data_IF_961201242169
#
_entry.id   IF_961201242169
#
_cell.length_a   1.000
_cell.length_b   1.000
_cell.length_c   1.000
_cell.angle_alpha   90.00
_cell.angle_beta   90.00
_cell.angle_gamma   90.00
#
_symmetry.space_group_name_H-M   'P 1'
#
loop_
_entity.id
_entity.type
_entity.pdbx_description
1 polymer ?
#
# COMPACT_ATOMS: atom_id res chain seq x y z
N UNK A 1 -66.82 21.86 -26.53
CA UNK A 1 -67.27 20.46 -27.09
C UNK A 1 -66.34 18.93 -27.10
N UNK A 2 -66.59 18.31 -26.49
CA UNK A 2 -66.26 17.19 -26.59
C UNK A 2 -65.01 16.71 -25.95
N UNK A 3 -64.82 16.22 -23.98
CA UNK A 3 -64.33 15.57 -23.65
C UNK A 3 -64.16 14.27 -23.98
N UNK A 4 -62.89 13.52 -24.54
CA UNK A 4 -62.50 12.43 -23.98
C UNK A 4 -61.14 11.40 -24.11
N UNK A 5 -60.66 11.38 -23.00
CA UNK A 5 -59.74 9.91 -23.36
C UNK A 5 -58.59 9.32 -23.78
N UNK A 6 -57.21 10.23 -22.96
CA UNK A 6 -56.47 9.26 -22.16
C UNK A 6 -55.98 8.12 -22.63
N UNK A 7 -54.74 8.09 -22.37
CA UNK A 7 -53.63 6.40 -22.36
C UNK A 7 -53.31 5.73 -22.99
N UNK A 8 -52.43 5.09 -23.00
CA UNK A 8 -51.36 3.81 -23.09
C UNK A 8 -51.43 3.02 -24.54
N UNK A 9 -50.01 3.81 -24.92
CA UNK A 9 -49.38 2.08 -24.94
C UNK A 9 -47.95 3.43 -25.74
N UNK A 10 -47.58 2.90 -24.75
CA UNK A 10 -45.66 2.91 -24.28
C UNK A 10 -45.47 1.38 -24.88
N UNK A 11 -45.11 0.82 -25.67
CA UNK A 11 -44.35 -0.21 -25.85
C UNK A 11 -42.97 0.07 -27.34
N UNK A 12 -41.59 -0.39 -26.35
CA UNK A 12 -40.45 -0.35 -27.48
C UNK A 12 -40.49 -0.75 -28.48
N UNK A 13 -40.05 -0.63 -29.78
CA UNK A 13 -39.84 -0.84 -31.02
C UNK A 13 -38.65 -0.39 -31.57
N UNK A 14 -37.45 -1.11 -30.57
CA UNK A 14 -36.20 -0.64 -31.47
C UNK A 14 -36.08 -1.78 -32.39
N UNK A 15 -35.52 -1.55 -33.74
CA UNK A 15 -35.63 -2.30 -35.13
C UNK A 15 -34.33 -2.92 -34.59
N UNK A 16 -34.65 -4.41 -34.50
CA UNK A 16 -33.06 -5.27 -34.52
C UNK A 16 -32.60 -4.99 -36.13
N UNK A 17 -31.34 -4.61 -35.89
CA UNK A 17 -30.56 -5.08 -37.39
C UNK A 17 -30.03 -6.14 -37.13
N UNK A 18 -30.98 -6.89 -38.07
CA UNK A 18 -30.62 -8.38 -38.34
C UNK A 18 -28.54 -8.19 -39.27
N UNK A 19 -27.79 -8.53 -38.19
CA UNK A 19 -26.58 -9.17 -38.23
C UNK A 19 -26.51 -10.42 -38.62
N UNK A 20 -26.70 -9.89 -39.87
CA UNK A 20 -26.29 -11.71 -40.10
C UNK A 20 -24.91 -12.30 -41.32
N UNK A 21 -23.93 -12.48 -40.15
CA UNK A 21 -22.87 -12.72 -40.33
C UNK A 21 -22.56 -14.01 -40.98
N UNK A 22 -22.03 -14.12 -42.40
CA UNK A 22 -21.67 -15.25 -43.10
C UNK A 22 -20.53 -16.14 -42.65
N UNK A 23 -21.09 -17.31 -42.37
CA UNK A 23 -19.50 -18.05 -42.20
C UNK A 23 -18.35 -17.96 -42.76
N UNK A 24 -18.98 -17.62 -43.81
CA UNK A 24 -17.78 -17.15 -45.11
C UNK A 24 -16.43 -16.23 -44.55
N UNK A 25 -17.10 -15.24 -43.74
CA UNK A 25 -16.03 -13.79 -43.03
C UNK A 25 -15.33 -14.65 -42.16
N UNK A 26 -15.84 -15.33 -41.15
CA UNK A 26 -14.89 -16.15 -40.07
C UNK A 26 -13.88 -16.55 -40.51
N UNK A 27 -14.10 -17.71 -41.38
CA UNK A 27 -12.87 -18.20 -42.24
C UNK A 27 -11.82 -17.49 -42.99
N UNK A 28 -12.32 -16.26 -43.53
CA UNK A 28 -11.03 -15.53 -44.14
C UNK A 28 -10.49 -14.89 -43.13
N UNK A 29 -10.76 -14.41 -42.00
CA UNK A 29 -10.02 -13.98 -40.53
C UNK A 29 -8.69 -14.70 -40.19
N UNK A 30 -9.31 -15.90 -40.29
CA UNK A 30 -8.09 -17.13 -39.40
C UNK A 30 -6.83 -17.42 -40.82
N UNK A 31 -7.52 -16.93 -41.94
CA UNK A 31 -6.29 -16.99 -43.10
C UNK A 31 -5.16 -15.97 -43.11
N UNK A 32 -5.58 -14.90 -42.51
CA UNK A 32 -4.68 -13.98 -42.12
C UNK A 32 -3.81 -13.76 -40.74
N UNK A 33 -4.23 -14.79 -39.83
CA UNK A 33 -3.53 -14.99 -38.86
C UNK A 33 -2.62 -15.89 -38.83
N UNK A 34 -2.42 -16.86 -40.02
CA UNK A 34 -2.10 -18.08 -40.17
C UNK A 34 -0.06 -17.60 -41.05
N UNK A 35 -0.12 -16.64 -41.77
CA UNK A 35 0.84 -16.20 -42.83
C UNK A 35 1.84 -15.30 -42.61
N UNK A 36 1.91 -14.54 -41.09
CA UNK A 36 2.76 -13.37 -40.65
C UNK A 36 3.60 -14.25 -39.41
N UNK A 37 3.79 -14.68 -38.98
CA UNK A 37 4.47 -15.25 -37.78
C UNK A 37 6.25 -14.44 -38.07
N UNK A 38 6.78 -13.63 -37.33
CA UNK A 38 7.95 -13.43 -37.83
C UNK A 38 9.19 -14.38 -37.72
N UNK A 39 9.28 -14.71 -39.00
CA UNK A 39 10.93 -15.50 -39.20
C UNK A 39 11.69 -15.55 -38.30
N UNK A 40 11.91 -16.82 -38.11
CA UNK A 40 12.52 -17.47 -37.27
C UNK A 40 14.30 -16.97 -37.13
N UNK A 41 14.65 -15.93 -37.52
CA UNK A 41 15.80 -15.52 -37.66
C UNK A 41 16.34 -14.39 -37.11
N UNK A 42 15.54 -13.63 -36.34
CA UNK A 42 16.49 -12.17 -34.98
C UNK A 42 15.72 -12.27 -33.88
N UNK A 43 15.54 -13.13 -33.27
CA UNK A 43 15.49 -12.96 -31.90
C UNK A 43 16.89 -12.99 -30.87
N UNK A 44 17.56 -11.84 -31.69
CA UNK A 44 19.28 -11.64 -30.86
C UNK A 44 18.62 -11.35 -29.71
N UNK A 45 18.82 -11.84 -28.86
CA UNK A 45 19.13 -12.16 -27.24
C UNK A 45 20.56 -11.64 -26.98
N UNK A 46 20.81 -10.52 -26.75
CA UNK A 46 21.76 -10.32 -25.90
C UNK A 46 22.03 -10.54 -24.88
N UNK A 47 22.94 -11.53 -24.83
CA UNK A 47 23.65 -11.58 -23.50
C UNK A 47 24.17 -10.73 -23.00
N UNK A 48 24.15 -9.69 -22.75
CA UNK A 48 24.47 -8.57 -21.83
C UNK A 48 25.48 -9.26 -21.08
N UNK A 49 26.76 -9.75 -21.32
CA UNK A 49 27.58 -10.52 -19.84
C UNK A 49 28.04 -8.93 -19.05
N UNK A 50 27.70 -7.82 -18.82
CA UNK A 50 27.32 -6.99 -17.64
C UNK A 50 26.77 -7.72 -16.41
N UNK A 51 28.09 -7.81 -15.36
CA UNK A 51 27.54 -8.29 -14.34
C UNK A 51 27.02 -7.65 -13.64
N UNK A 52 26.71 -6.40 -13.65
CA UNK A 52 25.79 -5.29 -12.82
C UNK A 52 24.09 -5.23 -13.09
N UNK A 53 23.57 -7.05 -13.22
CA UNK A 53 22.61 -6.79 -13.31
C UNK A 53 21.87 -8.06 -12.96
N UNK A 54 23.05 -8.56 -11.94
CA UNK A 54 22.73 -10.45 -11.13
C UNK A 54 22.26 -9.39 -9.93
N UNK A 55 22.11 -8.65 -9.39
CA UNK A 55 22.44 -8.16 -7.94
C UNK A 55 20.99 -7.14 -7.84
N UNK A 56 19.65 -7.98 -7.89
CA UNK A 56 18.73 -7.25 -7.66
C UNK A 56 18.09 -7.00 -6.39
N UNK A 57 17.63 -5.64 -5.84
CA UNK A 57 16.82 -5.37 -4.69
C UNK A 57 16.68 -6.25 -4.29
N UNK A 58 16.46 -6.72 -2.69
CA UNK A 58 15.40 -7.70 -1.82
C UNK A 58 15.52 -7.56 -0.49
N UNK A 59 14.10 -7.40 0.14
CA UNK A 59 13.69 -7.53 1.64
C UNK A 59 14.97 -8.19 2.21
N UNK A 60 14.95 -7.62 3.18
CA UNK A 60 15.50 -8.55 4.45
C UNK A 60 14.40 -9.18 5.22
N UNK A 61 14.78 -10.29 5.75
CA UNK A 61 13.67 -10.84 6.62
C UNK A 61 13.77 -11.42 8.18
N UNK A 62 14.61 -10.42 8.84
CA UNK A 62 15.31 -9.81 9.85
C UNK A 62 14.30 -9.54 10.69
N UNK A 63 13.46 -8.63 10.52
CA UNK A 63 12.56 -8.32 11.58
C UNK A 63 11.33 -8.70 11.37
N UNK A 64 10.46 -8.74 12.58
CA UNK A 64 9.20 -8.91 12.59
C UNK A 64 8.43 -7.69 11.97
N UNK A 65 6.97 -8.60 11.34
CA UNK A 65 6.51 -7.71 10.59
C UNK A 65 5.25 -7.22 11.20
N UNK A 66 5.17 -7.43 12.68
CA UNK A 66 4.15 -7.45 13.55
C UNK A 66 4.74 -6.54 14.74
N UNK A 67 4.04 -5.40 14.76
CA UNK A 67 4.87 -4.38 16.19
C UNK A 67 3.63 -3.86 16.81
N UNK A 68 3.97 -4.42 18.11
CA UNK A 68 2.94 -4.08 19.63
C UNK A 68 3.59 -2.59 20.09
N UNK A 69 2.67 -2.04 20.35
CA UNK A 69 3.24 -0.59 21.44
C UNK A 69 2.37 0.02 22.27
N UNK A 70 2.71 0.99 23.15
CA UNK A 70 1.82 1.80 23.58
C UNK A 70 1.82 2.83 23.41
N UNK A 71 0.40 3.82 23.78
CA UNK A 71 0.38 4.86 23.06
C UNK A 71 1.64 5.95 23.96
N UNK A 72 1.92 6.66 23.11
CA UNK A 72 3.11 7.60 23.77
C UNK A 72 4.53 7.34 23.34
N UNK A 73 4.53 6.19 23.04
CA UNK A 73 6.34 5.74 22.73
C UNK A 73 6.52 5.74 21.68
N UNK A 74 8.14 6.01 21.20
CA UNK A 74 8.55 6.88 19.68
C UNK A 74 8.85 5.49 19.40
N UNK A 75 8.49 5.16 18.24
CA UNK A 75 8.07 3.47 17.14
C UNK A 75 9.32 3.89 16.31
N UNK A 76 9.73 2.44 15.72
CA UNK A 76 10.87 2.42 14.64
C UNK A 76 10.59 1.28 13.85
N UNK A 77 9.86 1.48 12.71
CA UNK A 77 9.52 0.31 12.20
C UNK A 77 10.57 0.00 11.03
N UNK A 78 11.09 -1.14 11.39
CA UNK A 78 11.99 -1.76 10.64
C UNK A 78 11.91 -1.92 8.84
N UNK A 79 12.74 -1.38 8.37
CA UNK A 79 12.69 -1.96 6.62
C UNK A 79 13.96 -2.36 6.23
N UNK A 80 14.57 -3.55 6.07
CA UNK A 80 16.11 -3.60 5.26
C UNK A 80 16.03 -3.80 3.85
N UNK A 81 16.64 -3.26 2.75
CA UNK A 81 16.97 -3.56 1.62
C UNK A 81 18.59 -3.94 1.09
N UNK A 82 18.66 -4.84 0.92
CA UNK A 82 19.64 -5.52 -0.06
C UNK A 82 20.08 -4.60 -1.45
N UNK A 83 21.20 -4.76 -1.93
CA UNK A 83 21.12 -4.09 -3.14
C UNK A 83 20.33 -3.03 -3.54
N UNK A 84 20.12 -2.05 -3.23
CA UNK A 84 18.87 -0.94 -3.26
C UNK A 84 19.70 0.04 -4.66
N UNK A 85 21.17 -0.46 -4.83
CA UNK A 85 21.62 0.40 -6.15
C UNK A 85 21.22 2.23 -5.98
N UNK A 86 20.57 2.48 -6.96
CA UNK A 86 20.26 3.75 -7.47
C UNK A 86 18.55 3.80 -6.85
N UNK A 87 17.98 3.05 -6.74
CA UNK A 87 16.36 2.82 -6.01
C UNK A 87 16.39 3.80 -4.81
N UNK A 88 14.85 3.64 -4.61
CA UNK A 88 14.12 4.75 -3.67
C UNK A 88 12.93 3.63 -2.61
N UNK A 89 13.56 3.75 -1.14
CA UNK A 89 12.51 3.33 -0.45
C UNK A 89 11.64 4.30 -0.21
N UNK A 90 10.08 3.80 -0.02
CA UNK A 90 9.49 4.97 0.26
C UNK A 90 8.25 4.16 1.42
N UNK A 91 8.35 4.80 2.49
CA UNK A 91 6.61 4.73 3.30
C UNK A 91 5.47 4.88 2.78
N UNK A 92 4.33 4.48 3.21
CA UNK A 92 3.40 4.23 2.67
C UNK A 92 2.21 3.97 3.83
N UNK A 93 0.99 4.91 4.43
CA UNK A 93 0.07 3.73 4.78
C UNK A 93 -0.81 3.37 3.84
N UNK A 94 -1.48 1.98 4.29
CA UNK A 94 -2.03 1.32 3.65
C UNK A 94 -3.70 1.91 3.94
N UNK A 95 -3.74 2.17 4.96
CA UNK A 95 -5.58 2.89 4.79
C UNK A 95 -6.07 3.79 3.79
N UNK A 96 -4.75 4.57 3.96
CA UNK A 96 -5.78 5.79 3.34
C UNK A 96 -4.46 5.90 1.70
N UNK A 97 -4.04 5.33 1.74
CA UNK A 97 -2.23 5.30 0.53
C UNK A 97 -2.02 6.37 0.54
N UNK A 98 -1.35 7.02 2.16
CA UNK A 98 -0.77 8.35 1.97
C UNK A 98 0.89 8.23 2.10
N UNK A 99 1.61 8.92 1.04
CA UNK A 99 2.66 8.72 1.30
C UNK A 99 3.08 9.32 2.44
N UNK A 100 3.92 8.79 3.54
CA UNK A 100 4.60 9.07 4.38
C UNK A 100 5.71 9.54 4.37
N UNK A 101 6.77 9.13 3.46
CA UNK A 101 8.15 9.43 3.17
C UNK A 101 8.54 8.96 2.08
N UNK A 102 9.68 9.41 1.44
CA UNK A 102 10.51 8.86 0.22
C UNK A 102 11.90 9.14 -0.07
N UNK A 103 12.35 8.20 0.48
CA UNK A 103 14.13 8.80 0.98
C UNK A 103 14.22 9.09 1.79
N UNK A 104 15.24 10.16 2.05
CA UNK A 104 15.40 10.92 3.22
C UNK A 104 13.94 12.41 3.54
N UNK A 105 12.83 12.23 2.28
CA UNK A 105 12.51 13.57 2.45
C UNK A 105 10.53 12.98 2.99
N UNK A 106 10.18 13.78 4.36
CA UNK A 106 8.93 13.38 4.62
C UNK A 106 7.69 14.29 3.84
N UNK A 107 6.85 13.47 3.51
CA UNK A 107 5.41 14.19 2.58
C UNK A 107 4.28 14.12 3.54
N UNK A 108 4.32 13.37 4.47
CA UNK A 108 3.35 13.52 6.10
C UNK A 108 3.40 15.20 6.31
N UNK A 109 2.06 15.52 6.84
CA UNK A 109 2.32 16.94 7.00
C UNK A 109 2.29 16.88 8.63
N UNK A 110 2.32 15.72 9.26
CA UNK A 110 2.43 14.92 10.20
C UNK A 110 3.94 14.82 10.69
N UNK A 111 4.52 15.76 11.97
CA UNK A 111 6.26 16.04 11.78
C UNK A 111 6.65 14.86 13.24
N UNK A 112 5.74 13.74 13.42
CA UNK A 112 6.11 12.68 14.10
C UNK A 112 6.42 11.65 13.24
N UNK A 113 6.04 11.34 12.21
CA UNK A 113 6.67 10.70 10.52
C UNK A 113 8.24 11.16 10.17
N UNK A 114 8.85 10.24 10.19
CA UNK A 114 10.18 10.33 9.96
C UNK A 114 10.97 9.38 9.69
N UNK A 115 12.03 9.88 8.25
CA UNK A 115 12.72 8.35 7.66
C UNK A 115 14.09 8.37 8.35
N UNK A 116 14.23 7.41 8.68
CA UNK A 116 15.88 6.87 9.37
C UNK A 116 16.53 6.23 8.51
N UNK A 117 17.93 6.37 7.89
CA UNK A 117 18.36 5.53 7.07
C UNK A 117 20.06 5.76 7.39
N UNK A 118 20.80 4.52 7.35
CA UNK A 118 22.29 4.13 7.48
C UNK A 118 23.00 4.58 6.31
N UNK A 119 23.81 5.57 6.56
CA UNK A 119 24.64 6.15 5.07
C UNK A 119 25.48 5.09 4.53
N UNK A 120 26.21 4.20 5.21
CA UNK A 120 27.07 3.16 4.84
C UNK A 120 26.92 2.53 4.11
N UNK A 121 25.80 1.76 3.65
CA UNK A 121 25.42 0.54 2.47
C UNK A 121 24.28 1.27 2.05
N UNK A 122 22.89 1.99 2.65
CA UNK A 122 21.74 1.74 1.97
C UNK A 122 20.73 0.63 2.63
N UNK A 123 21.58 -0.08 3.40
CA UNK A 123 20.80 -1.28 4.04
C UNK A 123 19.56 -0.85 5.01
N UNK A 124 19.44 0.00 5.96
CA UNK A 124 18.58 0.19 6.74
C UNK A 124 18.02 1.59 6.24
N UNK A 125 16.05 1.39 6.44
CA UNK A 125 14.95 2.24 6.15
C UNK A 125 13.96 2.24 7.13
N UNK A 126 14.33 2.73 7.97
CA UNK A 126 12.78 2.88 8.83
C UNK A 126 12.43 3.81 8.91
N UNK A 127 10.72 3.24 9.54
CA UNK A 127 10.19 4.58 9.70
C UNK A 127 9.70 4.99 11.32
N UNK A 128 10.71 6.02 11.82
CA UNK A 128 10.43 6.40 12.89
C UNK A 128 8.67 7.41 13.22
N UNK A 129 8.12 6.50 14.43
CA UNK A 129 6.67 7.58 14.97
C UNK A 129 6.74 8.16 16.04
N UNK A 130 6.99 8.83 16.43
CA UNK A 130 7.40 9.52 17.85
C UNK A 130 5.88 9.95 17.93
N UNK A 131 6.00 9.92 19.43
CA UNK A 131 4.35 9.30 20.17
C UNK A 131 3.54 8.98 19.64
N UNK A 132 3.25 7.57 19.26
CA UNK A 132 2.47 6.62 18.77
C UNK A 132 0.67 7.08 19.26
N UNK A 133 -0.11 6.96 18.60
CA UNK A 133 -1.51 7.38 18.93
C UNK A 133 -2.16 5.86 18.71
N UNK A 134 -3.17 5.48 19.14
CA UNK A 134 -4.00 4.92 19.28
C UNK A 134 -4.64 4.16 17.72
N UNK A 135 -5.00 5.22 16.88
CA UNK A 135 -5.16 5.77 15.52
C UNK A 135 -4.15 5.65 14.62
N UNK A 136 -2.94 5.67 14.76
CA UNK A 136 -1.79 4.95 13.63
C UNK A 136 -1.41 3.82 13.72
N UNK A 137 -2.78 2.63 14.74
CA UNK A 137 -2.62 1.15 14.23
C UNK A 137 -3.47 1.28 13.36
N UNK A 138 -2.73 0.53 12.49
CA UNK A 138 -3.30 -0.20 10.77
C UNK A 138 -1.60 -0.91 10.04
N UNK A 139 -2.07 -0.96 8.71
CA UNK A 139 -0.79 -1.25 7.89
C UNK A 139 0.32 -0.43 7.34
N UNK A 140 1.45 -0.81 7.17
CA UNK A 140 2.70 0.39 6.79
C UNK A 140 3.05 -0.38 5.49
N UNK A 141 3.43 0.06 4.73
CA UNK A 141 4.24 -0.42 3.44
C UNK A 141 5.69 0.47 3.55
N UNK A 142 6.68 -0.60 3.24
CA UNK A 142 7.92 -0.28 3.11
C UNK A 142 7.52 -0.47 1.33
N UNK A 143 8.22 0.40 0.27
CA UNK A 143 8.12 -0.20 -1.05
C UNK A 143 9.38 0.31 -1.76
N UNK A 144 9.82 -0.16 -2.39
CA UNK A 144 11.06 0.32 -3.19
C UNK A 144 10.69 0.15 -4.90
N UNK A 145 10.99 1.28 -5.75
CA UNK A 145 10.51 1.79 -6.88
C UNK A 145 11.35 1.34 -7.85
N UNK A 146 11.20 -0.63 -7.77
CA UNK A 146 11.44 -1.22 -8.69
C UNK A 146 10.62 -1.62 -9.91
N UNK A 147 10.90 -2.40 -10.65
CA UNK A 147 9.71 -2.78 -11.62
C UNK A 147 10.03 -4.15 -12.08
N UNK A 148 8.71 -4.84 -11.85
CA UNK A 148 7.45 -4.44 -10.87
C UNK A 148 7.96 -3.63 -9.23
N UNK A 149 7.15 -3.02 -8.63
CA UNK A 149 7.03 -2.64 -7.44
C UNK A 149 7.31 -4.09 -6.35
N UNK A 150 8.25 -3.48 -5.95
CA UNK A 150 8.48 -4.52 -3.68
C UNK A 150 8.46 -3.68 -3.46
N UNK A 151 7.18 -4.12 -2.46
CA UNK A 151 6.43 -3.82 -1.06
C UNK A 151 6.73 -4.64 0.04
N UNK A 152 6.86 -4.36 1.03
CA UNK A 152 7.15 -5.09 2.49
C UNK A 152 6.30 -4.28 3.52
N UNK A 153 4.88 -5.39 3.71
CA UNK A 153 3.83 -4.58 4.94
C UNK A 153 4.21 -5.11 6.03
N UNK A 154 3.48 -4.00 7.08
CA UNK A 154 4.25 -4.09 8.78
C UNK A 154 2.56 -3.94 9.32
N UNK A 155 2.35 -4.47 10.24
CA UNK A 155 1.17 -4.35 11.02
C UNK A 155 1.58 -3.89 12.24
N UNK A 156 1.56 -2.33 12.63
CA UNK A 156 1.15 -1.59 13.89
C UNK A 156 0.05 -1.67 14.26
N UNK A 157 -0.18 -2.41 15.99
CA UNK A 157 -0.84 -2.24 16.99
C UNK A 157 -0.67 -1.44 17.91
N UNK A 158 -1.30 -0.24 18.72
CA UNK A 158 -0.99 0.63 19.59
C UNK A 158 -2.22 0.44 20.26
N UNK A 159 -1.55 0.13 21.20
CA UNK A 159 -2.76 0.39 22.57
C UNK A 159 -3.02 0.98 23.54
N UNK A 160 -3.43 1.36 24.69
CA UNK A 160 -3.50 2.45 25.17
C UNK A 160 -2.95 1.81 26.74
N UNK A 161 -1.67 2.14 26.92
CA UNK A 161 -1.21 1.80 28.42
C UNK A 161 -2.13 1.57 29.21
N UNK A 162 -2.28 0.22 30.00
CA UNK A 162 -2.68 0.08 31.22
C UNK A 162 -2.26 1.07 31.91
N UNK A 163 -2.93 2.63 32.30
CA UNK A 163 -2.77 3.01 33.42
C UNK A 163 -3.69 2.31 34.61
N UNK A 164 -3.17 1.67 35.47
CA UNK A 164 -3.83 1.23 36.42
C UNK A 164 -4.66 2.34 37.21
N UNK A 165 -6.05 2.53 36.64
CA UNK A 165 -6.96 3.23 36.94
C UNK A 165 -7.32 2.85 38.29
N UNK A 166 -7.39 2.09 38.72
CA UNK A 166 -7.09 1.54 40.36
C UNK A 166 -6.31 2.27 41.02
N UNK A 167 -4.95 2.47 40.61
CA UNK A 167 -4.00 3.27 42.02
C UNK A 167 -4.30 4.90 41.33
N UNK A 168 -4.38 4.89 40.70
CA UNK A 168 -5.38 6.61 40.50
C UNK A 168 -6.86 6.82 41.00
N UNK A 169 -7.36 6.04 40.98
CA UNK A 169 -9.24 5.96 41.58
C UNK A 169 -8.81 5.67 43.52
N UNK A 170 -7.90 5.05 43.69
CA UNK A 170 -7.24 4.30 44.91
C UNK A 170 -6.37 6.20 45.44
N UNK A 171 -6.19 6.50 45.30
CA UNK A 171 -5.36 7.72 45.30
C UNK A 171 -6.24 9.17 46.05
N UNK A 172 -7.09 9.09 44.42
CA UNK A 172 -7.72 10.12 44.29
C UNK A 172 -8.95 9.37 45.71
N UNK A 173 -9.50 8.57 46.08
CA UNK A 173 -10.32 8.16 47.24
C UNK A 173 -9.73 8.21 48.01
N UNK A 174 -8.56 8.01 48.61
CA UNK A 174 -7.36 8.08 50.28
C UNK A 174 -7.53 9.43 50.43
N UNK A 175 -7.54 10.30 49.26
CA UNK A 175 -7.32 11.88 49.36
C UNK A 175 -8.68 12.40 49.79
N UNK A 176 -10.08 11.85 49.40
CA UNK A 176 -11.04 12.37 49.52
C UNK A 176 -12.05 11.86 51.33
N UNK A 177 -11.58 10.64 51.30
CA UNK A 177 -11.46 9.97 52.57
C UNK A 177 -10.45 10.88 53.85
N UNK A 178 -9.25 11.17 54.02
CA UNK A 178 -8.27 12.04 54.30
C UNK A 178 -9.06 13.50 54.39
N UNK A 179 -9.44 14.19 54.11
CA UNK A 179 -10.16 15.28 53.97
C UNK A 179 -11.69 15.46 55.23
N UNK A 180 -11.98 14.55 54.95
CA UNK A 180 -13.69 14.03 55.48
C UNK A 180 -13.35 13.37 57.34
N UNK A 181 -12.34 13.67 57.69
CA UNK A 181 -11.85 12.94 59.08
C UNK A 181 -11.11 14.78 60.02
N UNK A 182 -11.43 15.88 59.36
CA UNK A 182 -10.93 17.01 60.03
C UNK A 182 -12.27 17.98 60.30
#
# INVERSE_FOLDING_TARGET
MGWQRENEQNSVNMSRAKVTLSVFQLLQVWILMIGFGPSASEYHWEANNNTNYLISPAFDDLYSREIHATAGQTLLLPCSVRNLGTKVVSWIRSKDLHILTSGRHTFSSDSRFESVHTDSSGDFWGLRIRGAHVADTGQYECQVNTEPKMSLAISLTVSQGRYNLDFYSFLCLQSVLTKNDR
#
